data_IF_697864777672
#
_entry.id   IF_697864777672
#
_cell.length_a   1.000
_cell.length_b   1.000
_cell.length_c   1.000
_cell.angle_alpha   90.00
_cell.angle_beta   90.00
_cell.angle_gamma   90.00
#
_symmetry.space_group_name_H-M   'P 1'
#
loop_
_entity.id
_entity.type
_entity.pdbx_description
1 polymer ?
#
# COMPACT_ATOMS: atom_id res chain seq x y z
N UNK A 1 1.82 -2.97 -15.35
CA UNK A 1 1.23 -2.12 -14.05
C UNK A 1 -0.30 -1.43 -14.62
N UNK A 2 -0.08 -1.47 -16.24
CA UNK A 2 -2.09 -0.58 -16.56
C UNK A 2 -2.95 -1.68 -15.72
N UNK A 3 -2.96 -2.86 -15.70
CA UNK A 3 -4.06 -3.59 -15.38
C UNK A 3 -4.16 -3.82 -14.11
N UNK A 4 -3.20 -3.15 -13.07
CA UNK A 4 -3.36 -3.36 -11.78
C UNK A 4 -3.70 -2.22 -11.08
N UNK A 5 -3.13 -1.03 -11.43
CA UNK A 5 -3.34 0.49 -11.38
C UNK A 5 -4.96 0.72 -11.95
N UNK A 6 -5.48 0.22 -12.39
CA UNK A 6 -6.58 0.90 -13.42
C UNK A 6 -5.73 1.05 -15.37
N UNK A 7 -6.86 0.99 -15.60
CA UNK A 7 -6.74 0.94 -17.58
C UNK A 7 -6.42 2.39 -17.82
N UNK A 8 -6.77 3.63 -16.77
CA UNK A 8 -6.76 5.16 -17.03
C UNK A 8 -5.32 5.40 -16.87
N UNK A 9 -4.45 4.43 -16.43
CA UNK A 9 -2.47 5.41 -15.98
C UNK A 9 -1.90 4.71 -17.11
N UNK A 10 -1.44 6.05 -18.11
CA UNK A 10 -0.73 5.97 -19.07
C UNK A 10 0.60 6.47 -18.76
N UNK A 11 1.51 6.99 -19.46
CA UNK A 11 3.13 7.40 -18.95
C UNK A 11 3.17 8.37 -18.88
N UNK A 12 2.00 9.49 -19.06
CA UNK A 12 2.16 10.78 -19.10
C UNK A 12 0.91 10.90 -17.60
N UNK A 13 0.44 10.14 -17.15
CA UNK A 13 -0.20 10.63 -16.13
C UNK A 13 0.35 10.16 -14.79
N UNK A 14 1.45 8.59 -14.92
CA UNK A 14 2.21 8.54 -14.40
C UNK A 14 3.31 9.33 -13.63
N UNK A 15 3.98 10.18 -15.06
CA UNK A 15 4.74 11.27 -14.55
C UNK A 15 3.99 12.40 -14.07
N UNK A 16 3.17 12.53 -14.13
CA UNK A 16 2.10 14.20 -13.99
C UNK A 16 2.09 13.62 -12.11
N UNK A 17 1.03 12.66 -11.98
CA UNK A 17 1.02 12.10 -10.80
C UNK A 17 1.75 11.43 -9.67
N UNK A 18 2.78 10.75 -9.91
CA UNK A 18 3.69 10.46 -9.48
C UNK A 18 4.99 11.09 -9.74
N UNK A 19 6.17 10.35 -10.80
CA UNK A 19 7.37 10.55 -10.76
C UNK A 19 8.00 12.17 -11.21
N UNK A 20 6.51 12.50 -11.66
CA UNK A 20 7.13 14.46 -11.60
C UNK A 20 6.63 14.64 -10.52
N UNK A 21 6.18 14.71 -9.07
CA UNK A 21 6.24 15.36 -7.91
C UNK A 21 7.20 15.29 -7.31
N UNK A 22 7.47 16.71 -6.70
CA UNK A 22 8.31 16.93 -5.78
C UNK A 22 8.56 16.03 -4.47
N UNK A 23 7.64 15.59 -4.17
CA UNK A 23 7.86 14.54 -3.35
C UNK A 23 8.43 13.15 -3.41
N UNK A 24 8.12 12.98 -4.29
CA UNK A 24 8.75 11.61 -4.90
C UNK A 24 10.21 11.29 -4.62
N UNK A 25 10.51 10.09 -4.02
CA UNK A 25 12.00 9.94 -4.42
C UNK A 25 12.00 8.29 -4.83
N UNK A 26 12.73 8.51 -6.10
CA UNK A 26 13.25 7.13 -6.72
C UNK A 26 13.81 5.92 -6.04
N UNK A 27 14.12 6.61 -4.64
CA UNK A 27 15.15 5.29 -3.59
C UNK A 27 14.05 4.41 -2.90
N UNK A 28 12.64 4.98 -3.46
CA UNK A 28 11.80 4.99 -1.79
C UNK A 28 10.24 3.85 -2.99
N UNK A 29 10.83 4.05 -4.61
CA UNK A 29 9.63 2.76 -5.08
C UNK A 29 10.57 1.55 -5.61
N UNK A 30 10.02 0.37 -4.98
CA UNK A 30 10.43 -0.92 -4.70
C UNK A 30 9.32 -1.57 -5.66
N UNK A 31 9.82 -2.32 -6.37
CA UNK A 31 9.33 -4.20 -7.13
C UNK A 31 9.67 -5.07 -6.70
N UNK A 32 8.79 -5.86 -6.41
CA UNK A 32 8.82 -7.68 -6.90
C UNK A 32 8.97 -8.03 -7.53
N UNK A 33 10.42 -8.99 -7.79
CA UNK A 33 10.63 -9.69 -9.58
C UNK A 33 10.08 -10.66 -9.02
N UNK A 34 9.59 -11.51 -10.25
CA UNK A 34 9.02 -13.01 -9.75
C UNK A 34 9.50 -13.65 -11.36
N UNK A 35 10.65 -14.48 -10.60
CA UNK A 35 11.08 -15.19 -12.44
C UNK A 35 11.90 -13.96 -13.48
N UNK A 36 11.97 -12.70 -12.54
CA UNK A 36 12.81 -12.31 -13.79
C UNK A 36 12.10 -11.08 -14.14
N UNK A 37 10.36 -11.05 -13.74
CA UNK A 37 9.44 -10.45 -14.32
C UNK A 37 8.61 -9.48 -13.11
N UNK A 38 8.72 -7.83 -13.42
CA UNK A 38 7.63 -7.26 -12.14
C UNK A 38 6.31 -7.80 -11.85
N UNK A 39 6.54 -8.16 -10.57
CA UNK A 39 5.17 -8.81 -9.91
C UNK A 39 4.54 -7.90 -8.98
N UNK A 40 5.05 -7.08 -8.60
CA UNK A 40 4.42 -6.10 -7.50
C UNK A 40 5.24 -4.51 -7.31
N UNK A 41 4.58 -3.92 -6.53
CA UNK A 41 4.94 -2.68 -6.24
C UNK A 41 4.48 -1.72 -5.16
N UNK A 42 5.45 -1.47 -4.52
CA UNK A 42 5.11 -0.32 -3.57
C UNK A 42 6.26 0.93 -3.39
N UNK A 43 5.53 2.39 -3.26
CA UNK A 43 6.21 3.52 -2.83
C UNK A 43 5.94 4.49 -2.00
N UNK A 44 7.52 4.77 -1.04
CA UNK A 44 7.22 5.56 -0.01
C UNK A 44 6.42 7.40 -0.54
N UNK A 45 5.66 7.63 -0.20
CA UNK A 45 5.06 8.65 -0.07
C UNK A 45 4.90 9.87 0.85
N UNK A 46 4.97 11.50 0.58
CA UNK A 46 4.54 12.24 1.66
C UNK A 46 3.37 12.55 0.95
N UNK A 47 2.61 13.72 2.33
CA UNK A 47 1.69 14.49 1.80
C UNK A 47 2.29 16.30 1.42
N UNK A 48 3.27 16.27 1.85
CA UNK A 48 3.95 17.29 1.05
C UNK A 48 5.76 16.84 1.22
N UNK A 49 6.56 17.67 0.20
CA UNK A 49 8.15 17.46 0.13
C UNK A 49 8.51 18.07 1.54
N UNK A 50 7.93 18.78 2.27
CA UNK A 50 7.98 19.44 4.11
C UNK A 50 8.56 18.99 4.82
N UNK A 51 7.14 17.45 4.56
CA UNK A 51 6.83 16.57 5.53
C UNK A 51 8.20 16.26 6.34
N UNK A 52 8.30 16.28 7.51
CA UNK A 52 9.21 15.11 8.62
C UNK A 52 9.06 14.26 9.34
N UNK A 53 7.67 14.41 9.79
CA UNK A 53 7.27 13.37 10.60
C UNK A 53 6.44 11.79 9.98
N UNK A 54 5.25 12.01 9.22
CA UNK A 54 4.64 11.35 8.64
C UNK A 54 5.02 10.61 6.93
N UNK A 55 5.15 9.47 6.50
CA UNK A 55 5.00 8.95 5.10
C UNK A 55 3.50 8.31 4.89
N UNK A 56 3.42 7.97 3.55
CA UNK A 56 2.35 6.99 2.87
C UNK A 56 2.95 6.08 1.96
N UNK A 57 2.40 5.22 2.43
CA UNK A 57 2.58 3.79 1.76
C UNK A 57 1.63 3.61 0.96
N UNK A 58 2.07 3.99 -0.44
CA UNK A 58 1.46 3.86 -2.00
C UNK A 58 1.53 3.30 -3.16
N UNK A 59 0.74 3.22 -3.79
CA UNK A 59 1.61 2.34 -4.81
C UNK A 59 1.30 1.33 -4.86
N UNK A 60 0.64 0.33 -3.69
CA UNK A 60 0.89 -1.06 -3.48
C UNK A 60 0.17 -2.24 -4.18
N UNK A 61 0.38 -2.85 -4.86
CA UNK A 61 -0.02 -3.63 -6.09
C UNK A 61 0.63 -4.83 -6.83
N UNK A 62 0.18 -6.03 -6.33
CA UNK A 62 0.39 -7.22 -6.46
C UNK A 62 -0.70 -7.69 -8.45
N UNK A 63 0.44 -8.82 -9.21
CA UNK A 63 -0.45 -8.89 -9.94
C UNK A 63 -1.14 -10.31 -9.81
N UNK A 64 -2.21 -10.16 -10.41
CA UNK A 64 -3.32 -12.05 -9.68
C UNK A 64 -2.19 -13.11 -10.01
N UNK A 65 -1.71 -13.53 -10.48
CA UNK A 65 -0.63 -14.35 -10.64
C UNK A 65 0.58 -14.98 -9.61
N UNK A 66 0.67 -14.00 -8.83
CA UNK A 66 1.43 -13.64 -7.93
C UNK A 66 1.11 -13.20 -6.62
N UNK A 67 -0.26 -13.32 -6.26
CA UNK A 67 -0.87 -13.29 -5.06
C UNK A 67 -1.20 -14.16 -4.59
N UNK A 68 -1.13 -14.30 -2.94
CA UNK A 68 -1.09 -14.96 -1.74
C UNK A 68 0.69 -15.88 -1.62
N UNK A 69 1.42 -15.33 -2.32
CA UNK A 69 2.70 -15.43 -1.69
C UNK A 69 3.47 -14.36 -0.42
N UNK A 70 2.45 -13.41 -0.11
CA UNK A 70 2.97 -12.62 0.76
C UNK A 70 3.70 -11.26 0.07
N UNK A 71 3.78 -10.78 -1.26
CA UNK A 71 4.36 -9.93 -1.97
C UNK A 71 3.95 -8.37 -1.25
N UNK A 72 2.68 -8.15 -1.42
CA UNK A 72 2.11 -7.17 -0.70
C UNK A 72 2.75 -7.08 0.98
N UNK A 73 2.81 -8.01 1.43
CA UNK A 73 2.98 -7.42 2.75
C UNK A 73 4.67 -7.31 2.88
N UNK A 74 5.26 -8.01 2.32
CA UNK A 74 7.04 -7.75 2.09
C UNK A 74 7.35 -6.47 1.62
N UNK A 75 6.46 -5.81 0.36
CA UNK A 75 6.62 -4.79 -0.30
C UNK A 75 6.38 -3.44 0.83
N UNK A 76 5.18 -3.58 1.65
CA UNK A 76 4.57 -2.71 2.32
C UNK A 76 6.28 -2.59 3.93
N UNK A 77 6.63 -3.86 4.02
CA UNK A 77 7.87 -3.73 4.74
C UNK A 77 8.75 -3.29 4.55
N UNK A 78 9.18 -3.33 3.44
CA UNK A 78 10.31 -2.37 2.72
C UNK A 78 9.92 -0.96 2.47
N UNK A 79 9.28 -0.44 2.06
CA UNK A 79 8.82 1.16 2.46
C UNK A 79 8.52 1.52 4.21
N UNK A 80 7.94 1.25 5.29
CA UNK A 80 8.32 0.87 6.40
C UNK A 80 9.69 1.17 6.44
N UNK A 81 10.71 0.38 6.42
CA UNK A 81 12.00 0.30 6.59
C UNK A 81 12.26 1.85 6.18
N UNK A 82 12.41 1.70 4.50
CA UNK A 82 12.91 3.17 3.85
C UNK A 82 12.70 4.37 4.90
N UNK A 83 11.21 4.59 4.73
CA UNK A 83 10.81 5.67 5.50
C UNK A 83 11.61 5.96 7.02
N UNK A 84 11.70 4.95 7.69
CA UNK A 84 12.24 4.49 8.89
C UNK A 84 13.94 5.28 8.68
N UNK A 85 14.69 4.70 7.53
CA UNK A 85 15.75 5.23 7.68
C UNK A 85 15.85 6.58 6.72
N UNK A 86 15.09 7.36 7.11
CA UNK A 86 14.66 8.65 6.27
C UNK A 86 14.49 9.18 7.44
N UNK A 87 13.91 8.64 8.64
CA UNK A 87 13.98 9.55 9.80
C UNK A 87 12.62 10.02 9.60
N UNK A 88 11.32 9.17 9.13
CA UNK A 88 10.01 9.31 9.90
C UNK A 88 9.86 8.48 10.37
N UNK A 89 8.48 8.75 11.57
CA UNK A 89 8.05 7.86 12.75
C UNK A 89 6.83 7.76 12.72
N UNK A 90 6.06 8.20 11.90
CA UNK A 90 4.21 7.68 11.37
C UNK A 90 4.27 7.10 10.12
N UNK A 91 3.52 6.42 9.98
CA UNK A 91 3.13 6.02 8.26
C UNK A 91 1.41 5.80 8.47
N UNK A 92 1.01 5.92 7.19
CA UNK A 92 -0.36 5.89 6.82
C UNK A 92 -0.22 5.47 5.68
N UNK A 93 -1.61 4.27 5.41
CA UNK A 93 -2.19 4.42 4.52
C UNK A 93 -3.58 4.21 3.98
N UNK A 94 -4.34 4.56 2.71
CA UNK A 94 -5.58 4.31 2.35
C UNK A 94 -5.93 2.79 1.49
N UNK A 95 -7.36 2.49 1.56
CA UNK A 95 -7.28 1.23 1.00
C UNK A 95 -8.87 0.89 0.91
N UNK A 96 -9.19 0.37 -0.21
CA UNK A 96 -10.97 -0.27 0.16
C UNK A 96 -10.76 -1.20 0.66
N UNK A 97 -12.42 -0.87 1.16
CA UNK A 97 -13.03 -2.25 2.14
C UNK A 97 -12.99 -3.51 1.70
N UNK A 98 -13.34 -3.35 0.06
CA UNK A 98 -12.93 -5.09 -0.24
C UNK A 98 -11.91 -5.84 -0.39
N UNK A 99 -10.64 -5.22 -0.12
CA UNK A 99 -9.24 -5.61 -0.23
C UNK A 99 -8.87 -6.22 1.02
N UNK A 100 -9.70 -7.47 1.25
CA UNK A 100 -9.33 -7.52 2.61
C UNK A 100 -8.09 -8.65 2.59
N UNK A 101 -7.69 -9.37 2.05
CA UNK A 101 -6.53 -9.95 1.70
C UNK A 101 -4.67 -9.00 2.17
N UNK A 102 -5.38 -7.42 1.43
CA UNK A 102 -4.27 -6.58 1.85
C UNK A 102 -4.51 -5.84 3.23
N UNK A 103 -5.97 -6.02 3.49
CA UNK A 103 -6.12 -5.16 5.06
C UNK A 103 -5.09 -6.01 6.18
N UNK A 104 -5.34 -7.34 5.74
CA UNK A 104 -5.17 -8.10 6.91
C UNK A 104 -3.56 -8.22 6.87
N UNK A 105 -2.59 -8.51 5.52
CA UNK A 105 -1.63 -8.03 6.16
C UNK A 105 -1.14 -6.55 6.62
N UNK A 106 -1.55 -5.28 6.17
CA UNK A 106 -1.75 -4.05 7.05
C UNK A 106 -1.89 -4.34 8.38
N UNK A 107 -3.12 -5.36 8.64
CA UNK A 107 -3.27 -5.42 10.43
C UNK A 107 -2.02 -5.98 10.80
N UNK A 108 -2.04 -7.30 10.18
CA UNK A 108 -0.52 -8.29 10.97
C UNK A 108 1.01 -6.91 11.18
N UNK A 109 0.97 -5.93 10.30
CA UNK A 109 2.28 -4.95 10.43
C UNK A 109 1.99 -4.32 11.09
N UNK A 110 1.22 -3.89 12.14
CA UNK A 110 0.62 -3.54 13.37
C UNK A 110 0.26 -1.65 12.94
N UNK A 111 -0.38 -1.63 11.69
CA UNK A 111 -1.58 -0.83 11.27
C UNK A 111 -2.43 -0.77 12.51
N UNK A 112 -3.29 0.29 12.00
CA UNK A 112 -4.80 0.23 13.21
C UNK A 112 -5.67 1.08 12.37
N UNK A 113 -6.73 0.48 12.38
CA UNK A 113 -7.90 1.63 11.73
C UNK A 113 -7.94 2.61 12.16
N UNK A 114 -8.03 4.44 11.48
CA UNK A 114 -8.49 4.96 11.74
C UNK A 114 -10.15 5.80 10.98
N UNK A 115 -10.77 6.16 11.73
CA UNK A 115 -11.84 6.70 11.79
C UNK A 115 -12.14 8.06 11.13
N UNK A 116 -12.07 8.79 10.25
CA UNK A 116 -12.03 9.72 9.26
C UNK A 116 -13.44 10.69 8.73
N UNK A 117 -13.76 9.63 8.70
CA UNK A 117 -15.81 9.56 7.97
C UNK A 117 -16.44 9.18 9.22
N UNK A 118 -18.07 9.44 8.93
CA UNK A 118 -18.81 8.71 9.91
C UNK A 118 -19.24 7.43 9.42
N UNK A 119 -19.31 7.21 8.03
CA UNK A 119 -19.53 5.57 7.42
C UNK A 119 -18.54 4.60 7.99
N UNK A 120 -16.75 5.19 8.59
CA UNK A 120 -15.87 4.19 9.09
C UNK A 120 -16.09 3.34 9.79
N UNK A 121 -17.02 3.59 11.06
CA UNK A 121 -17.09 2.63 12.01
C UNK A 121 -17.63 1.46 11.52
N UNK A 122 -18.92 1.35 10.50
CA UNK A 122 -20.25 0.26 10.17
C UNK A 122 -18.98 -0.51 8.92
N UNK A 123 -18.50 0.66 8.47
CA UNK A 123 -17.57 -0.33 7.41
C UNK A 123 -16.11 -0.90 8.03
N UNK A 124 -15.69 -0.39 8.70
CA UNK A 124 -14.57 -1.68 9.48
C UNK A 124 -15.29 -2.66 10.35
N UNK A 125 -16.31 -2.44 11.22
CA UNK A 125 -16.78 -3.51 11.57
C UNK A 125 -17.42 -4.59 10.85
N UNK A 126 -17.99 -4.05 9.74
CA UNK A 126 -18.15 -4.82 8.24
C UNK A 126 -17.12 -5.73 7.93
N UNK A 127 -15.49 -4.86 8.09
CA UNK A 127 -14.17 -5.57 7.29
C UNK A 127 -13.58 -6.44 8.42
N UNK A 128 -13.96 -6.34 9.58
CA UNK A 128 -13.32 -7.24 10.71
C UNK A 128 -14.44 -8.37 11.04
N UNK A 129 -15.16 -8.72 11.03
CA UNK A 129 -16.57 -9.79 10.76
C UNK A 129 -15.74 -10.38 9.26
N UNK A 130 -15.64 -10.06 8.06
CA UNK A 130 -14.83 -10.52 7.39
C UNK A 130 -13.79 -11.34 7.50
N UNK A 131 -13.04 -10.57 8.66
CA UNK A 131 -11.43 -11.44 8.79
C UNK A 131 -11.61 -12.29 9.59
N UNK A 132 -12.61 -12.33 10.33
CA UNK A 132 -12.65 -13.29 11.53
C UNK A 132 -13.35 -14.38 11.20
N UNK A 133 -14.43 -14.33 9.84
CA UNK A 133 -15.07 -15.73 9.32
C UNK A 133 -14.02 -16.40 8.68
N UNK A 134 -13.33 -15.39 7.72
CA UNK A 134 -12.07 -16.23 6.45
C UNK A 134 -10.90 -17.26 8.06
N UNK A 135 -10.39 -16.36 8.93
CA UNK A 135 -10.00 -16.95 9.75
C UNK A 135 -10.19 -18.86 10.33
N UNK A 136 -11.44 -18.63 10.45
CA UNK A 136 -12.21 -20.02 10.95
C UNK A 136 -12.32 -21.08 9.39
N UNK A 137 -11.93 -20.46 8.65
CA UNK A 137 -12.29 -21.60 7.35
C UNK A 137 -10.33 -22.31 6.78
N UNK A 138 -10.72 -23.36 7.28
CA UNK A 138 -8.94 -24.31 7.34
C UNK A 138 -8.36 -23.63 5.97
#
# INVERSE_FOLDING_TARGET
>A
MEGILGSDWTPEKVREKLTGRPQFDPEGLFFALLNGQPAGSACAWKPSPEERIRGNVHMVAVIPEARGLGLGKLLTLKVLLYMRQRGLREADLVTDDFRIPAIRAYLSLGFRPVHTHESHAARWEAVMRQIAEASKTP
#
